data_IF_909991171903
#
_entry.id   IF_909991171903
#
_cell.length_a   1.000
_cell.length_b   1.000
_cell.length_c   1.000
_cell.angle_alpha   90.00
_cell.angle_beta   90.00
_cell.angle_gamma   90.00
#
_symmetry.space_group_name_H-M   'P 1'
#
loop_
_entity.id
_entity.type
_entity.pdbx_description
1 polymer ?
#
# COMPACT_ATOMS: atom_id res chain seq x y z
N UNK A 1 3.58 -4.31 -12.69
CA UNK A 1 4.11 -3.43 -14.09
C UNK A 1 5.41 -2.92 -13.90
N UNK A 2 6.25 -2.78 -14.14
CA UNK A 2 7.79 -1.71 -13.80
C UNK A 2 7.73 -0.79 -15.01
N UNK A 3 7.97 0.87 -14.85
CA UNK A 3 8.67 1.43 -15.30
C UNK A 3 9.50 2.41 -15.02
N UNK A 4 10.24 3.00 -16.08
CA UNK A 4 11.44 3.32 -15.86
C UNK A 4 11.63 5.32 -15.70
N UNK A 5 11.29 5.72 -15.13
CA UNK A 5 10.71 7.26 -14.86
C UNK A 5 9.86 7.72 -14.38
N UNK A 6 9.51 8.81 -13.80
CA UNK A 6 7.98 9.20 -13.24
C UNK A 6 7.59 9.43 -14.62
N UNK A 7 7.85 9.71 -15.99
CA UNK A 7 6.99 9.98 -16.80
C UNK A 7 6.28 8.95 -17.10
N UNK A 8 6.98 7.89 -17.53
CA UNK A 8 6.25 6.71 -18.16
C UNK A 8 5.49 5.96 -16.71
N UNK A 9 6.12 6.03 -15.77
CA UNK A 9 5.03 5.48 -14.71
C UNK A 9 3.93 6.27 -14.81
N UNK A 10 3.38 7.69 -14.93
CA UNK A 10 2.52 8.02 -15.04
C UNK A 10 1.58 7.88 -16.54
N UNK A 11 2.13 7.49 -17.34
CA UNK A 11 2.07 7.50 -18.54
C UNK A 11 0.80 5.31 -18.44
N UNK A 12 1.96 4.58 -18.26
CA UNK A 12 1.93 3.08 -17.72
C UNK A 12 0.10 3.26 -16.86
N UNK A 13 0.27 3.75 -15.77
CA UNK A 13 -0.84 4.19 -15.11
C UNK A 13 -1.82 4.81 -15.41
N UNK A 14 -1.88 5.18 -16.49
CA UNK A 14 -3.39 5.99 -17.16
C UNK A 14 -3.75 4.75 -17.65
N UNK A 15 -2.85 4.07 -18.62
CA UNK A 15 -3.21 3.03 -19.51
C UNK A 15 -4.36 2.15 -18.97
N UNK A 16 -3.72 1.48 -17.30
CA UNK A 16 -4.34 0.93 -16.70
C UNK A 16 -5.98 1.08 -16.11
N UNK A 17 -6.13 2.63 -15.68
CA UNK A 17 -6.98 3.22 -15.46
C UNK A 17 -8.08 3.44 -16.95
N UNK A 18 -7.88 3.90 -17.75
CA UNK A 18 -8.43 3.74 -19.16
C UNK A 18 -9.08 2.11 -19.42
N UNK A 19 -8.65 1.43 -19.14
CA UNK A 19 -9.36 0.13 -19.28
C UNK A 19 -10.45 -0.10 -18.70
N UNK A 20 -10.16 0.56 -17.28
CA UNK A 20 -11.46 0.71 -16.36
C UNK A 20 -11.56 -0.46 -15.74
N UNK A 21 -11.25 -1.96 -15.83
CA UNK A 21 -10.77 -2.91 -14.92
C UNK A 21 -9.78 -3.35 -14.10
N UNK A 22 -8.68 -2.21 -14.05
CA UNK A 22 -7.72 -2.56 -13.23
C UNK A 22 -7.30 -0.90 -11.91
N UNK A 23 -6.91 -1.21 -10.94
CA UNK A 23 -6.95 -0.46 -9.97
C UNK A 23 -5.52 -0.42 -9.39
N UNK A 24 -4.35 0.51 -9.52
CA UNK A 24 -3.32 0.76 -8.88
C UNK A 24 -3.72 -0.16 -7.10
N UNK A 25 -3.68 -0.40 -6.78
CA UNK A 25 -3.48 -0.64 -4.87
C UNK A 25 -1.93 -0.80 -4.35
N UNK A 26 -0.98 -0.89 -4.89
CA UNK A 26 0.27 -0.26 -4.12
C UNK A 26 1.39 -0.18 -5.09
N UNK A 27 2.38 0.59 -4.85
CA UNK A 27 3.54 1.48 -5.82
C UNK A 27 4.76 1.91 -4.83
N UNK A 28 5.50 1.67 -5.48
CA UNK A 28 6.72 2.05 -4.85
C UNK A 28 7.83 2.83 -6.02
N UNK A 29 9.01 3.56 -5.24
CA UNK A 29 9.75 4.24 -5.79
C UNK A 29 10.91 3.64 -5.66
N UNK A 30 11.87 2.93 -6.21
CA UNK A 30 12.99 2.35 -6.03
C UNK A 30 14.31 2.49 -7.13
N UNK A 31 14.93 3.63 -6.80
CA UNK A 31 16.03 4.32 -7.63
C UNK A 31 15.52 4.36 -9.25
N UNK A 32 14.58 5.24 -9.32
CA UNK A 32 13.73 5.84 -10.47
C UNK A 32 13.09 4.82 -10.78
N UNK A 33 13.14 3.36 -10.59
CA UNK A 33 12.28 2.72 -11.21
C UNK A 33 10.96 2.48 -10.26
N UNK A 34 9.86 2.43 -11.36
CA UNK A 34 8.37 2.99 -10.46
C UNK A 34 7.65 1.05 -10.80
N UNK A 35 8.13 -0.01 -9.85
CA UNK A 35 7.58 -1.14 -9.67
C UNK A 35 5.62 -0.45 -8.70
N UNK A 36 4.70 -0.95 -9.40
CA UNK A 36 3.55 -1.06 -9.09
C UNK A 36 2.30 -2.30 -9.28
N UNK A 37 1.04 -2.24 -7.92
CA UNK A 37 0.28 -3.36 -8.22
C UNK A 37 -0.82 -2.78 -9.31
N UNK A 38 -1.61 -3.82 -9.84
CA UNK A 38 -2.39 -3.35 -10.59
C UNK A 38 -3.16 -4.52 -10.46
N UNK A 39 -4.52 -4.68 -9.82
CA UNK A 39 -5.56 -5.85 -8.89
C UNK A 39 -7.11 -5.12 -10.13
N UNK A 40 -7.35 -6.24 -10.45
CA UNK A 40 -8.57 -6.21 -11.11
C UNK A 40 -9.42 -7.17 -10.86
N UNK A 41 -11.04 -6.81 -10.91
CA UNK A 41 -11.82 -7.70 -10.09
C UNK A 41 -12.80 -7.27 -8.60
N UNK A 42 -11.88 -6.30 -8.84
CA UNK A 42 -12.41 -5.58 -6.93
C UNK A 42 -13.37 -5.29 -7.12
N UNK A 43 -14.46 -5.33 -8.24
CA UNK A 43 -15.72 -4.33 -8.00
C UNK A 43 -15.32 -2.84 -7.81
N UNK A 44 -14.42 -2.31 -7.61
CA UNK A 44 -14.44 -0.66 -7.82
C UNK A 44 -14.16 -0.09 -9.06
N UNK A 45 -14.82 0.90 -8.97
CA UNK A 45 -15.15 2.00 -10.18
C UNK A 45 -14.31 2.94 -10.49
N UNK A 46 -14.40 3.62 -10.78
CA UNK A 46 -13.49 4.65 -11.69
C UNK A 46 -12.03 4.90 -10.97
N UNK A 47 -11.25 4.81 -11.20
CA UNK A 47 -9.63 4.99 -11.11
C UNK A 47 -8.93 6.40 -11.50
N UNK A 48 -8.74 6.89 -10.82
CA UNK A 48 -8.01 8.30 -11.34
C UNK A 48 -6.57 8.20 -10.01
N UNK A 49 -5.66 9.47 -10.86
CA UNK A 49 -4.65 9.48 -10.31
C UNK A 49 -4.22 10.92 -10.94
N UNK A 50 -3.55 11.82 -9.59
CA UNK A 50 -3.94 13.10 -9.06
C UNK A 50 -2.04 13.29 -8.26
N UNK A 51 -2.29 14.28 -8.81
CA UNK A 51 -0.47 14.75 -7.89
C UNK A 51 -0.65 16.22 -7.53
N UNK A 52 0.56 15.71 -5.94
CA UNK A 52 -0.14 16.86 -5.20
C UNK A 52 1.64 17.62 -4.29
N UNK A 53 1.68 18.58 -4.22
CA UNK A 53 3.18 18.81 -3.58
C UNK A 53 3.01 18.20 -1.70
N UNK A 54 2.05 18.51 -1.13
CA UNK A 54 2.26 18.03 0.02
C UNK A 54 0.12 17.12 0.19
N UNK A 55 0.50 15.51 0.40
CA UNK A 55 -0.84 14.99 0.58
C UNK A 55 -1.70 15.15 1.80
N UNK A 56 -0.84 15.94 2.83
CA UNK A 56 -1.78 16.16 3.66
C UNK A 56 -2.16 17.35 4.10
N UNK A 57 -2.13 18.50 2.66
CA UNK A 57 -3.35 19.10 2.60
C UNK A 57 -5.06 18.76 2.47
N UNK A 58 -5.58 19.42 3.52
CA UNK A 58 -6.91 18.90 3.88
C UNK A 58 -8.09 19.60 2.28
N UNK A 59 -7.05 20.85 2.32
CA UNK A 59 -7.70 21.78 1.45
C UNK A 59 -7.85 20.79 -0.48
N UNK A 60 -6.51 20.02 -0.48
CA UNK A 60 -6.37 19.35 -1.54
C UNK A 60 -7.07 17.91 -1.97
N UNK A 61 -7.99 17.87 -0.50
CA UNK A 61 -8.26 16.23 -0.38
C UNK A 61 -9.77 16.27 -0.65
N UNK A 62 -10.06 17.38 -0.35
CA UNK A 62 -11.56 18.26 -0.08
C UNK A 62 -12.18 17.41 -1.37
N UNK A 63 -11.99 18.13 -2.71
CA UNK A 63 -12.69 17.71 -4.15
C UNK A 63 -12.72 16.10 -4.16
N UNK A 64 -11.71 15.16 -4.02
CA UNK A 64 -11.85 13.89 -4.13
C UNK A 64 -13.09 13.63 -3.30
N UNK A 65 -13.14 13.47 -1.77
CA UNK A 65 -13.81 12.95 -1.46
C UNK A 65 -15.39 13.17 -1.88
N UNK A 66 -15.88 14.68 -2.22
CA UNK A 66 -16.85 15.35 -2.62
C UNK A 66 -17.66 14.36 -3.61
N UNK A 67 -16.48 13.41 -5.08
CA UNK A 67 -16.65 12.90 -5.89
C UNK A 67 -16.62 11.48 -5.55
N UNK A 68 -16.45 10.78 -3.77
CA UNK A 68 -16.83 9.61 -3.93
C UNK A 68 -16.00 8.72 -4.26
N UNK A 69 -14.98 9.36 -4.37
CA UNK A 69 -13.31 8.57 -4.48
C UNK A 69 -12.71 8.73 -3.03
N UNK A 70 -11.64 7.61 -3.00
CA UNK A 70 -10.86 7.59 -2.18
C UNK A 70 -9.92 6.95 -2.51
N UNK A 71 -8.69 7.20 -1.44
CA UNK A 71 -6.67 6.72 -1.80
C UNK A 71 -6.94 5.30 -1.13
N UNK A 72 -6.29 4.99 -2.53
CA UNK A 72 -6.23 3.17 -2.30
C UNK A 72 -4.62 3.33 -2.46
N UNK A 73 -4.10 4.09 -2.84
CA UNK A 73 -2.70 4.01 -2.90
C UNK A 73 -2.00 5.79 -2.85
N UNK A 74 -0.68 5.54 -1.91
CA UNK A 74 0.67 6.79 -2.44
C UNK A 74 1.86 6.51 -3.09
N UNK A 75 2.06 7.50 -3.49
CA UNK A 75 3.88 7.28 -3.76
C UNK A 75 4.64 8.41 -3.48
N UNK A 76 5.47 8.77 -2.98
CA UNK A 76 6.66 10.14 -3.23
C UNK A 76 7.43 9.53 -4.45
N UNK A 77 7.16 10.53 -5.42
CA UNK A 77 8.05 10.53 -6.54
C UNK A 77 9.21 11.87 -6.25
N UNK A 78 10.53 11.97 -6.96
CA UNK A 78 11.14 13.19 -6.90
C UNK A 78 10.74 14.40 -6.70
N UNK A 79 9.46 14.60 -7.60
CA UNK A 79 9.24 16.05 -7.05
C UNK A 79 7.75 16.44 -6.60
N UNK A 80 6.98 15.06 -6.69
CA UNK A 80 5.41 15.42 -6.42
C UNK A 80 5.15 14.62 -5.58
N UNK A 81 4.04 14.24 -4.78
CA UNK A 81 3.30 12.34 -4.33
C UNK A 81 2.05 12.41 -5.73
N UNK A 82 2.50 11.38 -5.74
CA UNK A 82 0.67 10.68 -6.48
C UNK A 82 0.31 10.36 -5.79
N UNK A 83 -1.16 10.08 -6.27
CA UNK A 83 -2.09 10.05 -5.31
C UNK A 83 -2.91 8.84 -6.43
N UNK A 84 -3.61 8.27 -6.03
CA UNK A 84 -4.51 6.64 -6.48
C UNK A 84 -5.27 6.58 -6.41
N UNK A 85 -6.90 7.02 -6.06
CA UNK A 85 -8.10 6.90 -5.82
C UNK A 85 -8.93 5.73 -6.79
N UNK A 86 -10.05 5.83 -6.02
CA UNK A 86 -10.56 5.10 -6.82
C UNK A 86 -12.06 5.03 -6.11
N UNK A 87 -13.44 4.49 -6.79
CA UNK A 87 -14.43 4.36 -6.28
C UNK A 87 -15.21 3.33 -5.77
N UNK A 88 -16.34 3.11 -4.78
CA UNK A 88 -17.12 1.62 -4.66
C UNK A 88 -15.92 0.93 -3.68
N UNK A 89 -14.83 1.40 -2.97
CA UNK A 89 -13.89 0.61 -1.87
C UNK A 89 -15.21 0.11 -0.72
N UNK A 90 -16.04 0.52 -0.25
CA UNK A 90 -16.82 0.12 0.88
C UNK A 90 -15.98 1.52 1.66
N UNK A 91 -15.05 2.07 1.34
CA UNK A 91 -14.75 3.24 2.45
C UNK A 91 -16.01 3.72 2.20
N UNK A 92 -15.94 4.47 3.85
CA UNK A 92 -17.15 5.79 3.83
C UNK A 92 -16.26 7.00 4.59
N UNK A 93 -15.22 7.11 4.85
CA UNK A 93 -14.59 8.30 5.00
C UNK A 93 -13.23 7.96 5.07
N UNK A 94 -12.23 9.19 5.18
CA UNK A 94 -10.90 8.80 5.06
C UNK A 94 -9.96 10.20 5.51
N UNK A 95 -8.90 10.04 6.03
CA UNK A 95 -8.08 11.20 6.37
C UNK A 95 -6.55 11.11 5.89
N UNK A 96 -5.64 11.89 5.60
CA UNK A 96 -4.27 11.88 5.56
C UNK A 96 -3.55 12.46 6.60
N UNK A 97 -2.72 12.12 6.58
CA UNK A 97 -1.87 13.16 7.82
C UNK A 97 -0.48 12.81 7.99
N UNK A 98 0.29 13.80 7.68
CA UNK A 98 2.07 13.87 7.99
C UNK A 98 1.98 13.86 9.37
N UNK A 99 3.24 12.57 9.84
CA UNK A 99 3.77 12.88 11.40
C UNK A 99 4.98 12.56 11.30
N UNK A 100 5.73 13.79 12.12
CA UNK A 100 7.17 12.91 11.85
C UNK A 100 7.88 12.18 13.34
N UNK A 101 8.86 11.35 12.73
CA UNK A 101 9.44 10.04 13.48
C UNK A 101 8.03 8.51 14.21
N UNK A 102 9.49 8.32 14.70
CA UNK A 102 8.46 6.97 15.30
C UNK A 102 7.28 7.29 16.35
N UNK A 103 7.99 8.44 17.31
CA UNK A 103 6.79 8.69 18.43
C UNK A 103 5.26 9.22 17.85
N UNK A 104 5.61 10.11 16.55
CA UNK A 104 4.59 10.71 16.07
C UNK A 104 3.99 9.72 15.47
N UNK A 105 4.26 8.61 14.44
CA UNK A 105 3.51 7.50 13.80
C UNK A 105 2.82 6.74 14.98
N UNK A 106 3.63 6.55 16.07
CA UNK A 106 3.00 5.80 17.29
C UNK A 106 1.57 6.35 17.92
N UNK A 107 1.60 7.99 17.75
CA UNK A 107 0.66 8.17 18.76
C UNK A 107 -0.02 8.14 17.79
N UNK A 108 -0.19 8.41 16.45
CA UNK A 108 -1.18 8.71 15.22
C UNK A 108 -1.73 7.23 14.85
N UNK A 109 -1.07 5.98 15.31
CA UNK A 109 -1.67 4.60 14.97
C UNK A 109 -2.66 4.55 16.00
N UNK A 110 -2.26 4.69 16.99
CA UNK A 110 -3.23 4.51 18.82
C UNK A 110 -4.76 5.55 18.26
N UNK A 111 -4.02 6.71 17.86
CA UNK A 111 -5.83 7.44 17.92
C UNK A 111 -6.52 7.26 16.43
N UNK A 112 -6.11 6.68 15.12
CA UNK A 112 -6.54 6.47 14.08
C UNK A 112 -7.68 5.28 14.63
N UNK A 113 -7.08 3.89 15.65
CA UNK A 113 -7.53 3.29 16.19
C UNK A 113 -8.79 3.41 17.18
N UNK A 114 -8.69 4.52 18.11
CA UNK A 114 -9.49 4.90 18.93
C UNK A 114 -10.63 5.78 18.29
N UNK A 115 -10.38 6.63 16.69
CA UNK A 115 -11.51 6.96 16.03
C UNK A 115 -11.99 5.95 15.25
N UNK A 116 -12.36 4.73 15.07
CA UNK A 116 -13.02 3.41 14.51
C UNK A 116 -12.44 4.00 12.96
N UNK A 117 -10.97 4.17 12.98
CA UNK A 117 -10.01 4.02 11.70
C UNK A 117 -9.73 2.98 11.18
N UNK A 118 -9.16 2.13 9.96
CA UNK A 118 -8.71 1.60 10.08
C UNK A 118 -6.66 2.11 9.00
N UNK A 119 -5.38 1.89 9.22
CA UNK A 119 -4.97 2.35 8.23
C UNK A 119 -4.39 1.61 7.16
N UNK A 120 -4.76 1.83 5.94
CA UNK A 120 -4.78 1.82 4.37
C UNK A 120 -3.63 1.79 3.45
N UNK A 121 -2.51 2.88 4.29
CA UNK A 121 -1.58 3.38 3.65
C UNK A 121 -0.46 4.29 4.92
N UNK A 122 0.44 3.91 4.76
CA UNK A 122 1.94 4.04 4.75
C UNK A 122 3.12 4.81 4.07
N UNK A 123 3.28 5.72 3.91
CA UNK A 123 4.76 6.22 2.67
C UNK A 123 5.34 6.71 3.73
N UNK A 124 6.55 6.48 3.49
CA UNK A 124 7.91 6.89 4.74
C UNK A 124 8.47 7.99 3.39
N UNK A 125 8.46 9.50 3.89
CA UNK A 125 9.57 9.44 3.12
C UNK A 125 10.62 10.94 3.98
N UNK A 126 12.11 10.97 4.24
CA UNK A 126 12.85 11.01 5.13
C UNK A 126 12.55 10.79 6.48
N UNK A 127 12.32 11.53 7.43
CA UNK A 127 11.71 11.58 8.90
C UNK A 127 10.25 11.63 9.22
N UNK A 128 9.46 11.87 7.85
CA UNK A 128 7.75 12.01 7.84
C UNK A 128 7.32 10.88 7.44
N UNK A 129 6.24 10.42 8.20
CA UNK A 129 5.54 9.16 7.69
C UNK A 129 3.89 10.00 7.19
N UNK A 130 3.48 9.59 5.51
CA UNK A 130 2.09 10.40 5.29
C UNK A 130 1.12 8.76 5.25
N UNK A 131 0.37 9.10 6.15
CA UNK A 131 -0.68 7.80 6.63
C UNK A 131 -2.14 8.40 6.40
N UNK A 132 -2.54 7.25 5.51
CA UNK A 132 -3.57 7.23 4.85
C UNK A 132 -4.68 6.14 6.00
N UNK A 133 -5.87 7.18 6.43
CA UNK A 133 -6.44 5.87 7.55
C UNK A 133 -7.37 6.16 6.80
N UNK A 134 -8.74 5.07 6.71
CA UNK A 134 -9.61 5.01 6.21
C UNK A 134 -11.07 3.88 7.28
N UNK A 135 -12.21 4.59 6.95
CA UNK A 135 -13.29 4.19 7.90
C UNK A 135 -14.30 3.48 6.96
N UNK A 136 -14.87 2.50 7.27
CA UNK A 136 -16.26 2.00 6.78
C UNK A 136 -15.67 0.63 6.62
N UNK A 137 -14.55 0.15 7.03
CA UNK A 137 -14.06 -1.25 6.56
C UNK A 137 -14.41 -1.53 7.84
N UNK A 138 -14.61 -3.05 7.99
CA UNK A 138 -14.78 -3.94 9.68
C UNK A 138 -13.18 -4.67 9.53
N UNK A 139 -12.09 -4.34 9.46
CA UNK A 139 -10.90 -4.61 9.81
C UNK A 139 -10.26 -4.64 11.36
N UNK A 140 -10.07 -5.41 12.15
CA UNK A 140 -9.27 -5.15 13.23
C UNK A 140 -7.89 -5.21 13.34
N UNK A 141 -7.27 -4.42 12.97
CA UNK A 141 -5.87 -4.00 13.44
C UNK A 141 -4.77 -4.50 13.87
N UNK A 142 -3.91 -4.74 14.20
CA UNK A 142 -2.45 -4.54 15.31
C UNK A 142 -1.31 -4.34 14.32
N UNK A 143 0.00 -3.99 15.34
CA UNK A 143 1.32 -3.79 14.82
C UNK A 143 2.13 -4.22 15.82
N UNK A 144 2.97 -4.66 14.97
CA UNK A 144 4.67 -5.54 15.43
C UNK A 144 5.63 -4.22 14.26
N UNK A 145 6.62 -4.31 15.70
CA UNK A 145 7.72 -4.05 15.68
C UNK A 145 8.87 -4.78 15.56
N UNK A 146 10.29 -4.96 14.33
CA UNK A 146 10.96 -6.21 14.50
C UNK A 146 12.10 -5.54 14.12
N UNK A 147 13.50 -5.86 14.40
CA UNK A 147 14.54 -5.61 14.10
C UNK A 147 15.12 -6.52 13.07
N UNK A 148 14.48 -7.40 12.01
CA UNK A 148 14.89 -8.35 11.44
C UNK A 148 13.35 -8.64 10.67
N UNK A 149 13.71 -9.92 9.71
CA UNK A 149 12.87 -10.20 8.80
C UNK A 149 11.35 -11.38 9.52
N UNK A 150 10.38 -11.17 10.25
CA UNK A 150 9.84 -11.73 10.71
C UNK A 150 8.78 -12.86 10.09
N UNK A 151 9.91 -13.50 9.65
CA UNK A 151 9.66 -14.74 8.73
C UNK A 151 8.53 -16.05 9.83
N UNK A 152 8.79 -16.00 10.86
CA UNK A 152 8.15 -16.77 11.90
C UNK A 152 6.60 -16.42 12.40
N UNK A 153 6.96 -14.63 12.91
CA UNK A 153 5.83 -14.00 12.94
C UNK A 153 4.67 -14.36 12.19
N UNK A 154 5.13 -13.94 10.95
CA UNK A 154 3.94 -13.90 10.11
C UNK A 154 3.39 -14.84 9.56
N UNK A 155 3.86 -16.09 9.88
CA UNK A 155 2.83 -17.85 9.56
C UNK A 155 2.40 -18.11 11.26
N UNK A 156 2.67 -17.41 12.02
CA UNK A 156 2.04 -17.49 13.64
C UNK A 156 0.75 -16.94 13.51
N UNK A 157 1.04 -15.25 13.06
CA UNK A 157 -0.04 -14.49 12.90
C UNK A 157 -0.97 -14.69 12.05
N UNK A 158 -0.68 -15.69 10.87
CA UNK A 158 -1.83 -15.96 9.94
C UNK A 158 -2.40 -16.99 10.13
N UNK A 159 -1.35 -18.01 10.95
CA UNK A 159 -2.39 -19.03 11.15
C UNK A 159 -3.04 -19.37 12.19
N UNK A 160 -3.19 -18.72 13.54
CA UNK A 160 -4.01 -18.51 14.85
C UNK A 160 -4.82 -17.21 14.79
N UNK A 161 -4.98 -16.10 13.94
CA UNK A 161 -5.83 -15.54 14.59
C UNK A 161 -6.35 -15.07 13.18
N UNK A 162 -6.20 -15.41 11.72
CA UNK A 162 -6.80 -14.86 10.72
C UNK A 162 -5.94 -13.20 9.90
N UNK A 163 -5.19 -13.32 10.98
CA UNK A 163 -4.19 -11.89 10.82
C UNK A 163 -3.22 -11.95 9.28
N UNK A 164 -4.08 -10.96 8.55
CA UNK A 164 -2.65 -10.51 6.95
C UNK A 164 -2.19 -9.71 7.20
N UNK A 165 -0.86 -9.46 7.13
CA UNK A 165 -0.31 -7.88 6.37
C UNK A 165 -0.61 -7.16 5.73
N UNK A 166 -1.42 -6.03 6.18
CA UNK A 166 -2.16 -4.71 5.19
C UNK A 166 -0.85 -3.55 5.02
N UNK A 167 -0.30 -3.75 5.73
CA UNK A 167 1.19 -2.59 5.75
C UNK A 167 2.16 -2.69 6.41
N UNK A 168 3.15 -2.43 5.72
CA UNK A 168 4.58 -2.27 6.04
C UNK A 168 5.42 -0.66 5.60
N UNK A 169 5.91 -0.42 6.86
CA UNK A 169 7.04 0.58 6.68
C UNK A 169 7.82 0.25 7.84
N UNK A 170 9.73 1.07 6.79
CA UNK A 170 10.70 1.20 7.89
C UNK A 170 10.93 2.63 9.21
N UNK A 171 10.71 1.86 10.62
CA UNK A 171 10.81 2.96 11.08
C UNK A 171 12.13 2.71 12.53
N UNK A 172 13.16 3.74 12.23
CA UNK A 172 14.71 4.13 12.76
C UNK A 172 15.38 2.63 12.70
N UNK A 173 15.27 1.87 11.54
CA UNK A 173 16.14 0.50 11.32
C UNK A 173 14.97 -0.63 11.77
N UNK A 174 14.02 -0.18 12.11
CA UNK A 174 13.25 -1.71 11.91
C UNK A 174 12.41 -2.05 11.35
N UNK A 175 11.10 -2.74 11.26
CA UNK A 175 10.43 -3.04 10.10
C UNK A 175 8.67 -2.90 11.26
N UNK A 176 8.15 -2.02 10.82
CA UNK A 176 7.18 -1.82 11.82
C UNK A 176 5.67 -3.02 10.65
N UNK A 177 5.19 -3.60 10.71
CA UNK A 177 4.01 -4.38 10.22
C UNK A 177 2.58 -4.00 10.86
N UNK A 178 1.63 -3.80 9.72
CA UNK A 178 0.59 -3.53 10.19
C UNK A 178 -0.33 -4.74 9.82
N UNK A 179 -1.12 -5.49 10.47
CA UNK A 179 -1.70 -6.66 10.41
C UNK A 179 -3.01 -6.67 10.58
N UNK A 180 -4.23 -7.26 9.82
CA UNK A 180 -5.56 -6.86 9.88
C UNK A 180 -6.20 -7.90 9.84
N UNK A 181 -7.46 -8.64 10.22
CA UNK A 181 -8.26 -9.27 10.25
C UNK A 181 -9.28 -8.96 9.35
N UNK A 182 -10.35 -9.99 9.17
CA UNK A 182 -11.53 -9.82 8.82
C UNK A 182 -11.13 -8.63 7.37
N UNK A 183 -9.89 -9.47 6.33
CA UNK A 183 -9.91 -8.19 5.42
C UNK A 183 -10.93 -9.72 4.03
N UNK A 184 -10.41 -9.58 2.83
CA UNK A 184 -11.13 -10.49 1.84
C UNK A 184 -9.39 -11.33 1.56
N UNK A 185 -8.45 -11.02 2.21
CA UNK A 185 -7.04 -12.00 2.01
C UNK A 185 -7.19 -13.30 3.01
N UNK A 186 -6.46 -14.30 3.22
CA UNK A 186 -7.20 -15.39 3.90
C UNK A 186 -5.70 -15.97 4.63
N UNK A 187 -4.09 -15.28 3.81
CA UNK A 187 -3.03 -15.57 4.13
C UNK A 187 -1.71 -14.85 3.46
N UNK A 188 -0.91 -14.70 4.52
CA UNK A 188 0.42 -13.85 3.65
C UNK A 188 1.58 -14.56 3.77
N UNK A 189 2.01 -14.18 2.02
CA UNK A 189 3.69 -14.83 1.82
C UNK A 189 4.81 -13.82 2.01
N UNK A 190 5.46 -13.15 2.28
CA UNK A 190 6.49 -12.10 1.94
C UNK A 190 7.82 -12.68 1.77
N UNK A 191 8.61 -11.87 0.63
CA UNK A 191 9.89 -12.25 0.28
C UNK A 191 10.57 -10.66 0.12
N UNK A 192 12.23 -10.77 0.33
CA UNK A 192 12.62 -9.79 0.33
C UNK A 192 14.13 -9.51 -0.31
N UNK A 193 14.65 -9.22 -0.75
CA UNK A 193 15.44 -9.10 -1.42
C UNK A 193 15.32 -9.37 -2.51
N UNK A 194 14.50 -8.68 -3.31
CA UNK A 194 14.41 -9.70 -4.97
C UNK A 194 15.42 -9.14 -5.78
N UNK A 195 16.45 -10.21 -6.57
CA UNK A 195 17.02 -9.91 -7.90
C UNK A 195 16.33 -9.21 -8.36
N UNK A 196 16.60 -8.64 -9.60
CA UNK A 196 16.13 -8.08 -10.56
C UNK A 196 15.31 -9.12 -11.91
N UNK A 197 15.98 -10.46 -11.98
CA UNK A 197 15.42 -11.43 -12.69
C UNK A 197 14.51 -12.52 -11.53
N UNK A 198 14.10 -12.31 -10.27
CA UNK A 198 13.53 -12.81 -9.58
C UNK A 198 11.97 -11.82 -9.53
N UNK A 199 12.03 -10.44 -9.85
CA UNK A 199 11.09 -9.62 -10.14
C UNK A 199 11.06 -9.47 -11.43
N UNK A 200 11.56 -9.72 -12.31
CA UNK A 200 10.96 -10.45 -13.92
C UNK A 200 10.03 -11.87 -13.97
N UNK A 201 11.02 -12.60 -13.13
CA UNK A 201 10.39 -14.30 -13.09
C UNK A 201 8.94 -14.17 -12.24
N UNK A 202 8.65 -13.09 -11.41
CA UNK A 202 7.69 -12.75 -10.68
C UNK A 202 6.23 -12.31 -11.29
N UNK A 203 6.59 -11.17 -12.06
CA UNK A 203 5.63 -10.14 -12.70
C UNK A 203 5.40 -11.47 -14.16
N UNK A 204 6.20 -11.97 -14.76
CA UNK A 204 5.75 -13.27 -15.63
C UNK A 204 4.78 -14.11 -15.09
N UNK A 205 5.24 -14.70 -13.80
CA UNK A 205 4.18 -15.47 -13.07
C UNK A 205 2.53 -14.78 -12.58
N UNK A 206 2.87 -13.61 -12.26
CA UNK A 206 1.21 -12.63 -12.18
C UNK A 206 0.58 -12.17 -13.51
N UNK A 207 1.09 -12.59 -14.28
CA UNK A 207 0.30 -12.61 -15.50
C UNK A 207 -0.37 -13.33 -16.20
N UNK A 208 0.20 -14.51 -15.14
CA UNK A 208 -0.98 -15.85 -15.80
C UNK A 208 -2.11 -15.64 -14.84
N UNK A 209 -3.52 -16.17 -14.82
CA UNK A 209 -4.77 -16.58 -14.36
C UNK A 209 -4.72 -16.66 -12.62
N UNK A 210 -3.36 -17.23 -12.84
CA UNK A 210 -3.55 -18.20 -11.42
C UNK A 210 -2.89 -17.57 -10.40
N UNK A 211 -1.62 -16.22 -10.67
CA UNK A 211 -0.96 -15.74 -10.08
C UNK A 211 0.45 -16.66 -9.37
N UNK A 212 1.40 -16.50 -8.74
CA UNK A 212 2.38 -16.89 -8.34
C UNK A 212 1.83 -17.90 -7.40
N UNK A 213 1.93 -18.91 -8.13
CA UNK A 213 1.43 -20.26 -6.85
C UNK A 213 0.14 -20.12 -6.25
N UNK A 214 -0.97 -19.65 -6.82
CA UNK A 214 -2.30 -19.30 -6.32
C UNK A 214 -2.40 -17.90 -5.09
N UNK A 215 -1.04 -17.16 -5.66
CA UNK A 215 -1.07 -15.72 -4.56
C UNK A 215 -0.81 -14.45 -5.81
N UNK A 216 -1.38 -13.72 -4.89
CA UNK A 216 -1.67 -12.69 -5.76
C UNK A 216 -0.49 -11.39 -4.97
N UNK A 217 0.33 -10.85 -5.55
CA UNK A 217 0.79 -9.63 -5.10
C UNK A 217 -0.20 -8.36 -4.22
N UNK A 218 -0.16 -8.28 -2.88
CA UNK A 218 -1.29 -7.50 -2.73
C UNK A 218 -0.50 -5.87 -2.06
N UNK A 219 0.94 -6.05 -1.84
CA UNK A 219 1.95 -5.23 -1.01
C UNK A 219 3.37 -5.30 -1.61
N UNK A 220 3.77 -3.93 -2.13
CA UNK A 220 5.67 -3.64 -2.37
C UNK A 220 5.46 -2.57 -1.63
N UNK A 221 6.64 -2.88 -0.77
CA UNK A 221 7.60 -1.75 -0.14
C UNK A 221 8.96 -1.43 -0.25
N UNK A 222 9.52 -0.51 0.31
CA UNK A 222 11.15 -0.29 -0.03
C UNK A 222 11.29 -0.25 1.47
N UNK A 223 12.17 -1.19 2.36
CA UNK A 223 12.44 -1.44 3.62
C UNK A 223 14.43 -1.91 3.81
N UNK A 224 14.55 -0.18 4.35
CA UNK A 224 16.50 -0.55 4.62
C UNK A 224 16.99 -1.04 3.23
N UNK A 225 16.59 -0.35 2.26
CA UNK A 225 17.05 -0.69 0.63
C UNK A 225 16.79 -1.46 -0.01
N UNK A 226 15.84 -2.07 0.52
CA UNK A 226 15.66 -3.93 -0.02
C UNK A 226 14.16 -3.13 -0.33
N UNK A 227 13.44 -4.28 -1.89
CA UNK A 227 12.31 -4.25 -2.03
C UNK A 227 11.70 -6.16 -0.87
N UNK A 228 10.49 -5.34 -0.72
CA UNK A 228 9.55 -6.25 -0.17
C UNK A 228 8.44 -6.49 -0.74
N UNK A 229 8.28 -7.73 -0.63
CA UNK A 229 6.70 -8.42 -1.63
C UNK A 229 6.13 -8.96 -0.72
N UNK A 230 4.57 -8.82 -0.50
CA UNK A 230 3.72 -9.61 0.30
C UNK A 230 2.92 -9.56 -0.78
N UNK A 231 2.51 -11.15 -0.86
CA UNK A 231 1.66 -12.25 -1.40
C UNK A 231 0.65 -13.16 -0.68
N UNK A 232 -1.01 -12.25 -1.19
CA UNK A 232 -2.06 -13.02 -0.18
C UNK A 232 -3.05 -13.55 -1.14
N UNK A 233 -3.52 -14.79 -0.44
CA UNK A 233 -4.48 -15.55 -0.59
C UNK A 233 -5.89 -15.66 -0.47
#
# INVERSE_FOLDING_TARGET
MMAEGGTEFMQMARRCFDDQEFTVTSCLNFHEVYPFVVSGGMGWGHSAISSVWDPADPARMAPWAQDGRVITSLIKTDTVWQIFLSEGTGITRQGVKAVKGWPGLKDHIVRVWENDLVITDIVRHEDTYVVVASGGLEWEQDWYLDPGYPREMLLQASAEDGMVITEMVEVEGQYLWITSANTDFSFNYVETEPTAEFLEMIMAELEKPTGFNGYQLSLIREMQGKVCLVFSR
#
